data_IF_411041050597
#
_entry.id   IF_411041050597
#
_cell.length_a   1.000
_cell.length_b   1.000
_cell.length_c   1.000
_cell.angle_alpha   90.00
_cell.angle_beta   90.00
_cell.angle_gamma   90.00
#
_symmetry.space_group_name_H-M   'P 1'
#
loop_
_entity.id
_entity.type
_entity.pdbx_description
1 polymer ?
#
# COMPACT_ATOMS: atom_id res chain seq x y z
N UNK A 1 -7.88 -10.74 25.46
CA UNK A 1 -8.86 -9.95 25.52
C UNK A 1 -9.79 -10.63 25.51
N UNK A 2 -11.24 -10.51 25.50
CA UNK A 2 -12.47 -11.13 25.16
C UNK A 2 -12.46 -11.64 23.86
N UNK A 3 -13.38 -12.95 23.57
CA UNK A 3 -13.08 -13.27 22.53
C UNK A 3 -13.84 -12.43 21.37
N UNK A 4 -15.08 -11.41 21.92
CA UNK A 4 -15.76 -10.47 20.94
C UNK A 4 -14.04 -9.76 19.89
N UNK A 5 -13.24 -9.33 20.93
CA UNK A 5 -12.32 -8.37 20.30
C UNK A 5 -11.81 -9.19 19.29
N UNK A 6 -10.84 -11.04 19.83
CA UNK A 6 -10.02 -11.39 18.40
C UNK A 6 -10.94 -11.34 17.52
N UNK A 7 -12.10 -11.86 17.56
CA UNK A 7 -13.40 -12.35 16.94
C UNK A 7 -13.36 -11.09 15.71
N UNK A 8 -13.86 -9.47 15.84
CA UNK A 8 -13.73 -8.29 15.53
C UNK A 8 -12.05 -8.13 15.22
N UNK A 9 -11.17 -8.41 15.47
CA UNK A 9 -10.31 -7.87 14.75
C UNK A 9 -9.91 -8.91 13.27
N UNK A 10 -10.10 -10.25 13.25
CA UNK A 10 -10.08 -11.24 12.52
C UNK A 10 -11.42 -10.92 11.56
N UNK A 11 -12.18 -10.23 11.44
CA UNK A 11 -13.19 -10.25 10.73
C UNK A 11 -13.05 -8.79 9.92
N UNK A 12 -11.89 -7.87 10.49
CA UNK A 12 -11.81 -6.19 10.00
C UNK A 12 -10.30 -7.31 9.09
N UNK A 13 -9.60 -8.00 9.07
CA UNK A 13 -8.33 -8.26 8.40
C UNK A 13 -8.74 -9.19 7.42
N UNK A 14 -10.27 -10.13 7.68
CA UNK A 14 -10.85 -11.02 6.75
C UNK A 14 -11.25 -10.17 5.72
N UNK A 15 -11.97 -8.57 5.70
CA UNK A 15 -12.23 -7.62 5.12
C UNK A 15 -11.26 -6.81 4.45
N UNK A 16 -10.24 -6.95 4.91
CA UNK A 16 -9.06 -5.54 4.07
C UNK A 16 -8.44 -6.52 3.49
N UNK A 17 -7.88 -7.97 3.62
CA UNK A 17 -7.73 -8.54 2.65
C UNK A 17 -8.29 -9.07 1.31
N UNK A 18 -9.52 -8.98 1.64
CA UNK A 18 -10.45 -9.52 0.47
C UNK A 18 -10.66 -7.61 -0.29
N UNK A 19 -10.43 -6.57 -0.11
CA UNK A 19 -10.60 -5.44 -0.51
C UNK A 19 -9.26 -5.05 -1.24
N UNK A 20 -8.09 -5.58 -0.61
CA UNK A 20 -6.88 -5.52 -1.18
C UNK A 20 -6.81 -5.90 -2.51
N UNK A 21 -7.11 -7.59 -2.18
CA UNK A 21 -7.08 -8.39 -3.55
C UNK A 21 -7.95 -8.11 -5.10
N UNK A 22 -8.99 -7.10 -4.66
CA UNK A 22 -9.98 -6.71 -5.32
C UNK A 22 -9.15 -5.50 -5.90
N UNK A 23 -8.89 -4.27 -5.15
CA UNK A 23 -7.96 -3.15 -5.16
C UNK A 23 -6.44 -3.44 -6.70
N UNK A 24 -5.90 -4.69 -5.57
CA UNK A 24 -5.15 -5.06 -6.32
C UNK A 24 -4.83 -6.39 -7.35
N UNK A 25 -6.08 -6.45 -8.21
CA UNK A 25 -5.98 -7.78 -8.77
C UNK A 25 -5.20 -8.14 -9.80
N UNK A 26 -4.48 -7.00 -9.94
CA UNK A 26 -3.26 -7.34 -10.92
C UNK A 26 -2.48 -8.98 -10.46
N UNK A 27 -2.41 -8.48 -8.86
CA UNK A 27 -1.68 -9.21 -8.14
C UNK A 27 -1.79 -11.10 -8.55
N UNK A 28 -3.26 -10.70 -8.62
CA UNK A 28 -3.86 -12.39 -8.87
C UNK A 28 -4.32 -12.50 -10.44
N UNK A 29 -3.27 -12.04 -11.13
CA UNK A 29 -3.38 -12.10 -12.96
C UNK A 29 -4.82 -11.86 -13.57
N UNK A 30 -5.25 -11.16 -12.78
CA UNK A 30 -6.88 -10.66 -13.65
C UNK A 30 -6.65 -9.29 -13.65
N UNK A 31 -6.73 -9.26 -15.27
CA UNK A 31 -6.38 -7.57 -16.21
C UNK A 31 -7.37 -6.55 -15.46
N UNK A 32 -8.52 -6.78 -15.21
CA UNK A 32 -9.55 -6.41 -14.83
C UNK A 32 -9.89 -6.27 -13.18
N UNK A 33 -10.46 -5.54 -12.40
CA UNK A 33 -10.68 -5.85 -10.65
C UNK A 33 -12.20 -5.99 -11.12
N UNK A 34 -12.93 -7.35 -10.47
CA UNK A 34 -13.94 -7.44 -10.27
C UNK A 34 -15.20 -6.29 -9.95
N UNK A 35 -14.53 -5.51 -8.98
CA UNK A 35 -15.49 -4.39 -9.00
C UNK A 35 -14.84 -3.25 -9.16
N UNK A 36 -15.38 -2.33 -9.81
CA UNK A 36 -14.92 -1.26 -10.48
C UNK A 36 -14.11 0.09 -9.24
N UNK A 37 -13.03 0.04 -9.35
CA UNK A 37 -12.08 0.50 -8.32
C UNK A 37 -12.02 2.15 -8.62
N UNK A 38 -12.78 3.06 -8.62
CA UNK A 38 -12.82 4.65 -8.87
C UNK A 38 -11.58 5.15 -7.68
N UNK A 39 -10.90 6.53 -8.17
CA UNK A 39 -10.02 7.17 -6.83
C UNK A 39 -10.38 7.11 -5.84
N UNK A 40 -11.75 7.47 -5.78
CA UNK A 40 -12.22 7.75 -4.44
C UNK A 40 -12.12 6.39 -3.42
N UNK A 41 -12.73 5.30 -3.94
CA UNK A 41 -12.38 4.02 -3.28
C UNK A 41 -11.10 3.46 -3.10
N UNK A 42 -9.87 3.99 -3.99
CA UNK A 42 -8.80 3.56 -3.62
C UNK A 42 -8.15 4.42 -2.58
N UNK A 43 -8.70 5.76 -2.45
CA UNK A 43 -8.42 6.45 -1.20
C UNK A 43 -8.87 6.38 0.16
N UNK A 44 -10.28 6.31 0.03
CA UNK A 44 -10.51 5.27 1.17
C UNK A 44 -10.09 3.99 1.45
N UNK A 45 -9.57 3.09 0.61
CA UNK A 45 -9.01 1.78 1.23
C UNK A 45 -7.60 2.08 2.01
N UNK A 46 -7.06 3.27 0.99
CA UNK A 46 -5.69 3.97 1.90
C UNK A 46 -5.79 4.45 3.24
N UNK A 47 -6.92 5.75 3.18
CA UNK A 47 -7.00 5.72 4.67
C UNK A 47 -7.62 4.46 5.64
N UNK A 48 -8.43 3.71 5.30
CA UNK A 48 -9.18 2.29 6.02
C UNK A 48 -7.77 1.29 5.95
N UNK A 49 -6.70 1.38 5.22
CA UNK A 49 -5.15 0.85 5.96
C UNK A 49 -4.75 1.08 6.53
N UNK A 50 -4.78 2.44 6.87
CA UNK A 50 -3.64 2.75 8.15
C UNK A 50 -5.02 2.47 9.14
N UNK A 51 -5.62 2.71 9.35
CA UNK A 51 -6.87 2.62 10.40
C UNK A 51 -6.86 1.34 10.59
N UNK A 52 -6.86 0.08 10.05
CA UNK A 52 -7.05 -1.18 10.77
C UNK A 52 -5.47 -1.59 11.14
N UNK A 53 -4.39 -0.83 10.31
CA UNK A 53 -2.85 -0.78 10.86
C UNK A 53 -2.45 -0.59 12.31
N UNK A 54 -3.51 0.65 12.24
CA UNK A 54 -3.26 1.23 14.02
C UNK A 54 -3.87 0.50 14.71
N UNK A 55 -5.26 -0.02 14.65
CA UNK A 55 -5.95 -1.11 15.23
C UNK A 55 -5.22 -2.40 15.39
N UNK A 56 -4.68 -2.97 14.62
CA UNK A 56 -3.67 -4.23 14.45
C UNK A 56 -2.32 -3.97 15.47
N UNK A 57 -1.62 -3.02 15.66
CA UNK A 57 -0.64 -2.60 16.22
C UNK A 57 -0.92 -2.08 17.44
N UNK A 58 -2.00 -1.35 17.71
CA UNK A 58 -2.50 -1.66 19.62
C UNK A 58 -3.21 -3.19 20.09
N UNK A 59 -3.59 -3.95 19.18
CA UNK A 59 -3.73 -5.21 19.59
C UNK A 59 -2.86 -6.40 19.99
N UNK A 60 -1.95 -6.11 18.77
CA UNK A 60 -0.61 -6.55 19.28
C UNK A 60 -0.09 -5.98 20.75
N UNK A 61 0.06 -4.88 20.49
CA UNK A 61 0.72 -4.21 22.11
C UNK A 61 0.41 -4.82 22.94
N UNK A 62 -1.00 -4.58 22.94
CA UNK A 62 -1.95 -4.93 24.19
C UNK A 62 -1.78 -6.79 24.71
N UNK A 63 -2.11 -7.72 23.17
CA UNK A 63 -1.60 -8.46 23.51
C UNK A 63 -0.20 -8.99 24.36
N UNK A 64 0.73 -8.15 23.67
CA UNK A 64 2.13 -8.44 24.47
C UNK A 64 2.76 -7.87 25.56
N UNK A 65 1.86 -7.08 26.02
CA UNK A 65 1.87 -6.65 27.06
C UNK A 65 1.03 -7.41 28.66
N UNK A 66 0.46 -8.05 28.08
CA UNK A 66 -0.49 -9.60 29.06
C UNK A 66 0.91 -10.78 28.62
N UNK A 67 1.16 -11.23 27.59
CA UNK A 67 2.19 -12.32 27.54
C UNK A 67 3.57 -11.48 27.51
N UNK A 68 4.22 -11.75 29.30
CA UNK A 68 5.54 -11.19 29.42
C UNK A 68 6.71 -11.93 29.02
N UNK A 69 5.84 -13.34 28.26
CA UNK A 69 7.11 -13.91 27.26
C UNK A 69 7.00 -13.86 25.72
N UNK A 70 8.31 -13.06 25.28
CA UNK A 70 8.10 -12.30 23.60
C UNK A 70 8.31 -13.59 23.13
N UNK A 71 9.05 -14.95 23.06
CA UNK A 71 9.33 -15.66 22.54
C UNK A 71 8.19 -16.93 22.22
N UNK A 72 6.89 -16.86 23.36
CA UNK A 72 5.75 -17.68 23.02
C UNK A 72 4.64 -16.80 22.41
N UNK A 73 4.87 -15.43 22.53
CA UNK A 73 4.23 -14.06 22.34
C UNK A 73 4.03 -14.56 20.13
N UNK A 74 5.91 -14.40 20.04
CA UNK A 74 5.56 -14.81 18.44
C UNK A 74 5.66 -15.48 17.96
N UNK A 75 5.51 -16.91 18.69
CA UNK A 75 5.31 -18.44 18.25
C UNK A 75 3.52 -17.95 18.00
N UNK A 76 2.93 -18.03 19.04
CA UNK A 76 1.44 -17.58 18.77
C UNK A 76 0.73 -16.89 17.65
N UNK A 77 1.05 -15.46 17.84
CA UNK A 77 0.63 -14.68 16.62
C UNK A 77 1.64 -13.85 15.62
N UNK A 78 2.51 -14.96 15.10
CA UNK A 78 3.22 -14.49 14.06
C UNK A 78 2.79 -13.64 13.32
N UNK A 79 1.39 -14.90 12.96
CA UNK A 79 0.53 -14.10 11.46
C UNK A 79 0.39 -12.97 11.53
N UNK A 80 -0.35 -12.14 12.74
CA UNK A 80 -0.81 -10.70 13.10
C UNK A 80 0.68 -10.19 13.00
N UNK A 81 2.07 -10.35 13.47
CA UNK A 81 3.07 -9.36 13.47
C UNK A 81 3.54 -9.26 11.78
N UNK A 82 3.39 -10.89 11.45
CA UNK A 82 3.43 -10.39 10.28
C UNK A 82 2.93 -9.71 8.95
N UNK A 83 1.70 -9.73 9.53
CA UNK A 83 0.45 -8.84 8.51
C UNK A 83 0.38 -7.50 9.15
N UNK A 84 1.36 -7.20 10.45
CA UNK A 84 1.24 -5.90 10.51
C UNK A 84 2.89 -5.32 9.99
N UNK A 85 4.05 -5.80 9.87
CA UNK A 85 5.06 -5.80 9.00
C UNK A 85 4.53 -5.65 7.20
N UNK A 86 3.74 -6.55 7.01
CA UNK A 86 3.56 -6.15 5.80
C UNK A 86 2.59 -4.78 5.09
N UNK A 87 1.81 -4.28 5.88
CA UNK A 87 1.05 -3.43 5.75
C UNK A 87 1.84 -2.23 5.05
N UNK A 88 2.45 -1.92 6.21
CA UNK A 88 3.49 -0.70 5.34
C UNK A 88 4.32 -0.92 4.76
N UNK A 89 4.48 -2.25 4.19
CA UNK A 89 5.42 -2.22 3.14
C UNK A 89 4.64 -2.44 1.86
N UNK A 90 3.43 -2.75 1.64
CA UNK A 90 2.48 -2.66 0.73
C UNK A 90 2.04 -1.06 0.46
N UNK A 91 1.65 -0.53 1.50
CA UNK A 91 1.53 1.12 1.25
C UNK A 91 2.78 1.51 0.63
N UNK A 92 3.67 1.08 1.32
CA UNK A 92 5.36 1.95 0.81
C UNK A 92 5.49 1.47 -0.61
N UNK A 93 5.06 0.16 -1.18
CA UNK A 93 5.63 0.06 -2.89
C UNK A 93 4.74 0.78 -3.47
N UNK A 94 3.32 1.39 -3.36
CA UNK A 94 2.86 2.71 -3.96
C UNK A 94 3.72 3.43 -4.07
N UNK A 95 4.52 4.23 -3.18
CA UNK A 95 4.93 5.28 -3.82
C UNK A 95 6.60 4.99 -4.04
N UNK A 96 7.10 4.14 -4.15
CA UNK A 96 8.07 3.50 -4.53
C UNK A 96 7.94 3.03 -6.51
N UNK A 97 6.41 2.37 -6.59
CA UNK A 97 5.81 3.01 -7.94
C UNK A 97 5.91 4.32 -8.18
N UNK A 98 4.78 5.41 -7.37
CA UNK A 98 4.97 6.69 -7.88
C UNK A 98 6.47 7.39 -7.95
N UNK A 99 7.38 7.22 -7.16
CA UNK A 99 8.54 7.41 -7.21
C UNK A 99 9.45 7.01 -8.89
N UNK A 100 9.33 5.83 -9.01
CA UNK A 100 9.86 5.49 -10.69
C UNK A 100 9.27 6.32 -11.71
N UNK A 101 7.86 6.25 -11.67
CA UNK A 101 7.30 7.33 -12.61
C UNK A 101 7.19 8.85 -12.51
N UNK A 102 7.77 9.34 -11.55
CA UNK A 102 8.13 10.55 -11.26
C UNK A 102 9.49 11.14 -11.86
N UNK A 103 10.41 10.11 -11.76
CA UNK A 103 12.19 10.09 -11.55
C UNK A 103 11.88 9.49 -13.23
N UNK A 104 11.26 8.59 -14.05
CA UNK A 104 10.67 8.70 -15.54
C UNK A 104 9.89 9.76 -16.13
N UNK A 105 9.00 10.31 -15.53
CA UNK A 105 8.51 11.90 -15.90
C UNK A 105 9.42 12.87 -16.00
N UNK A 106 10.14 13.27 -15.26
CA UNK A 106 11.21 14.17 -15.12
C UNK A 106 12.46 13.60 -16.10
N UNK A 107 12.64 12.80 -16.05
CA UNK A 107 13.84 12.39 -17.51
C UNK A 107 12.85 12.61 -18.95
N UNK A 108 11.68 12.33 -19.08
CA UNK A 108 10.78 12.71 -20.07
C UNK A 108 11.11 14.04 -20.16
N UNK A 109 10.47 15.02 -19.15
CA UNK A 109 10.32 16.25 -18.67
C UNK A 109 11.35 17.00 -19.71
N UNK A 110 12.93 16.47 -18.48
CA UNK A 110 14.26 16.68 -19.20
C UNK A 110 14.50 16.79 -20.87
N UNK A 111 14.59 15.32 -21.72
CA UNK A 111 14.28 15.05 -22.82
C UNK A 111 13.66 16.43 -23.67
N UNK A 112 12.23 16.01 -23.52
CA UNK A 112 11.48 17.14 -24.14
C UNK A 112 11.57 18.09 -24.17
N UNK A 113 12.14 18.84 -22.74
CA UNK A 113 12.50 20.54 -22.86
C UNK A 113 14.25 20.80 -23.90
N UNK A 114 14.79 19.53 -23.70
CA UNK A 114 16.41 19.33 -24.63
C UNK A 114 15.85 19.19 -25.79
N UNK A 115 14.59 18.63 -26.60
CA UNK A 115 14.49 18.34 -27.95
C UNK A 115 13.66 19.66 -28.76
N UNK A 116 12.64 20.16 -27.74
CA UNK A 116 12.08 21.55 -28.05
C UNK A 116 13.10 23.16 -28.05
N UNK A 117 14.07 22.78 -27.20
CA UNK A 117 14.93 24.04 -27.34
C UNK A 117 15.78 23.62 -28.19
N UNK A 118 16.23 22.51 -28.71
CA UNK A 118 17.12 22.32 -30.13
C UNK A 118 16.56 22.53 -30.83
N UNK A 119 15.27 22.31 -31.34
CA UNK A 119 14.42 22.33 -32.77
C UNK A 119 13.52 24.09 -32.85
N UNK A 120 14.00 25.15 -31.54
CA UNK A 120 14.03 26.30 -31.74
C UNK A 120 15.33 26.94 -31.52
N UNK A 121 16.56 26.44 -31.81
CA UNK A 121 17.35 27.19 -32.16
C UNK A 121 17.69 26.64 -33.50
N UNK A 122 17.42 25.39 -34.06
CA UNK A 122 17.48 24.63 -35.37
C UNK A 122 16.32 25.45 -36.16
N UNK A 123 15.28 26.19 -35.90
CA UNK A 123 14.36 27.38 -36.40
C UNK A 123 14.59 28.34 -36.59
N UNK A 124 15.43 29.16 -35.54
CA UNK A 124 16.13 29.85 -35.51
C UNK A 124 17.06 30.19 -36.75
N UNK A 125 18.01 29.27 -37.00
CA UNK A 125 19.43 29.32 -37.78
C UNK A 125 18.67 29.29 -39.43
N UNK A 126 17.67 28.64 -39.32
CA UNK A 126 17.13 28.57 -41.24
C UNK A 126 16.34 29.51 -41.34
N UNK A 127 15.74 30.88 -40.73
CA UNK A 127 15.89 31.87 -41.78
C UNK A 127 16.12 32.71 -41.66
#
# INVERSE_FOLDING_TARGET
MGKAFDIFVSSLVMFFFAGYLNIHSDIIGLHEPPIPVTKEVEEFWELFTWVVFGVLALDIYLKYRKVRDPKLFLKKHWLDILMLCLMPLFAGFKIAKLSVKLVKGLKMAKSGFKAAHGAKKIGKAKG
#
